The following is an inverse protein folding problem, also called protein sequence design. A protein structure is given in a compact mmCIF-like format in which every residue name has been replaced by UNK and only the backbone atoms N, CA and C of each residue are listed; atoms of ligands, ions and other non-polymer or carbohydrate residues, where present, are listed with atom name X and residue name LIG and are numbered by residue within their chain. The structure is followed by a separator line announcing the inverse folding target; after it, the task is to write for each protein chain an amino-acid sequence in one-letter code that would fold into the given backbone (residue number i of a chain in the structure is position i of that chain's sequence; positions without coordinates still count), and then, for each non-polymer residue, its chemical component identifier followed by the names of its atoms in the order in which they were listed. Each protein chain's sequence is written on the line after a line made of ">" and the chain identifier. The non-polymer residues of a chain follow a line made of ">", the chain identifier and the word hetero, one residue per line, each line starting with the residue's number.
data_IF_290269193399
#
_entry.id   IF_290269193399
#
_cell.length_a   1.000
_cell.length_b   1.000
_cell.length_c   1.000
_cell.angle_alpha   90.00
_cell.angle_beta   90.00
_cell.angle_gamma   90.00
#
_symmetry.space_group_name_H-M   'P 1'
#
loop_
_entity.id
_entity.type
_entity.pdbx_description
1 polymer ?
#
# COMPACT_ATOMS: atom_id res chain seq x y z
N UNK A 1 -0.28 -4.31 4.33
CA UNK A 1 1.21 -4.25 3.37
C UNK A 1 1.12 -4.60 2.40
N UNK A 2 1.45 -3.48 1.51
CA UNK A 2 1.81 -4.08 0.17
C UNK A 2 2.72 -3.38 0.12
N UNK A 3 3.97 -4.08 -1.08
CA UNK A 3 4.71 -3.89 -1.39
C UNK A 3 5.17 -4.24 -2.91
N UNK A 4 6.16 -3.56 -3.67
CA UNK A 4 6.32 -3.42 -5.38
C UNK A 4 7.88 -3.22 -5.17
N UNK A 5 8.72 -3.99 -5.67
CA UNK A 5 10.47 -4.08 -5.82
C UNK A 5 10.66 -3.51 -4.80
N UNK A 6 11.61 -2.13 -4.38
CA UNK A 6 12.39 -1.83 -4.00
C UNK A 6 11.77 -0.85 -2.44
N UNK A 7 10.11 -0.53 -2.75
CA UNK A 7 9.14 -0.59 -1.95
C UNK A 7 9.06 -1.02 -0.97
N UNK A 8 9.55 -2.21 -0.50
CA UNK A 8 9.61 -3.27 0.53
C UNK A 8 10.16 -3.00 1.39
N UNK A 9 11.25 -2.11 1.49
CA UNK A 9 12.81 -1.18 1.98
C UNK A 9 11.98 -0.82 3.62
N UNK A 10 10.73 0.17 3.37
CA UNK A 10 10.47 0.97 4.37
C UNK A 10 9.21 0.27 4.66
N UNK A 11 8.85 -0.82 4.23
CA UNK A 11 7.94 -1.81 5.43
C UNK A 11 8.24 -2.83 6.18
N UNK A 12 9.40 -3.64 5.41
CA UNK A 12 10.34 -4.57 6.73
C UNK A 12 11.05 -3.53 7.64
N UNK A 13 11.06 -1.97 7.31
CA UNK A 13 11.91 -1.41 8.30
C UNK A 13 10.96 -1.27 9.81
N UNK A 14 9.87 -1.62 9.72
CA UNK A 14 8.33 -1.29 9.81
C UNK A 14 7.98 -2.51 10.34
N UNK A 15 8.28 -3.62 10.22
CA UNK A 15 8.10 -4.97 10.38
C UNK A 15 9.28 -5.21 11.40
N UNK A 16 10.83 -5.02 11.41
CA UNK A 16 11.50 -4.86 11.88
C UNK A 16 11.45 -4.27 13.18
N UNK A 17 11.15 -3.04 13.47
CA UNK A 17 10.97 -1.98 14.67
C UNK A 17 9.10 -3.25 15.53
N UNK A 18 8.36 -3.55 15.02
CA UNK A 18 7.50 -4.32 15.41
C UNK A 18 7.77 -5.71 16.20
N UNK A 19 8.68 -6.13 15.39
CA UNK A 19 9.71 -7.27 16.23
C UNK A 19 10.00 -7.47 16.92
N UNK A 20 10.97 -6.07 17.28
CA UNK A 20 12.13 -5.96 18.28
C UNK A 20 11.13 -5.00 19.48
N UNK A 21 10.41 -4.36 19.63
CA UNK A 21 8.51 -4.07 20.49
C UNK A 21 8.07 -5.04 21.31
N UNK A 22 8.13 -6.30 19.99
CA UNK A 22 6.76 -7.39 20.96
C UNK A 22 5.67 -6.90 20.32
N UNK A 23 5.17 -6.54 19.14
CA UNK A 23 4.11 -6.55 18.71
C UNK A 23 3.22 -7.75 18.38
N UNK A 24 1.94 -7.70 19.02
CA UNK A 24 1.00 -8.26 18.78
C UNK A 24 -0.13 -8.51 18.06
N UNK A 25 0.12 -7.41 16.77
CA UNK A 25 -0.75 -7.69 16.08
C UNK A 25 -0.56 -8.33 14.59
N UNK A 26 -1.78 -8.79 13.99
CA UNK A 26 -1.47 -9.52 12.79
C UNK A 26 -0.81 -8.67 11.49
N UNK A 27 -0.07 -9.28 10.88
CA UNK A 27 0.85 -8.43 9.56
C UNK A 27 0.45 -8.78 8.47
N UNK A 28 0.07 -8.65 7.43
CA UNK A 28 -0.12 -9.20 6.17
C UNK A 28 0.57 -8.25 5.35
N UNK A 29 1.68 -9.22 4.39
CA UNK A 29 2.57 -8.51 3.97
C UNK A 29 2.22 -9.24 1.92
N UNK A 30 1.79 -8.51 1.43
CA UNK A 30 2.08 -8.57 -0.44
C UNK A 30 2.90 -8.17 -0.95
N UNK A 31 3.98 -8.85 -1.95
CA UNK A 31 5.23 -8.56 -1.91
C UNK A 31 5.22 -8.89 -3.43
N UNK A 32 5.11 -8.07 -4.20
CA UNK A 32 5.44 -8.36 -5.89
C UNK A 32 6.65 -8.10 -6.55
N UNK A 33 7.08 -8.07 -7.59
CA UNK A 33 8.13 -8.00 -8.52
C UNK A 33 8.09 -8.72 -9.63
N UNK A 34 9.32 -8.31 -10.46
CA UNK A 34 9.05 -8.92 -11.75
C UNK A 34 9.32 -10.57 -12.06
N UNK A 35 10.45 -10.80 -11.14
CA UNK A 35 11.19 -11.87 -11.36
C UNK A 35 11.36 -12.42 -9.91
N UNK A 36 11.26 -13.85 -9.15
CA UNK A 36 11.32 -14.40 -8.04
C UNK A 36 13.04 -13.44 -7.33
N UNK A 37 14.17 -13.38 -8.48
CA UNK A 37 15.11 -12.80 -7.92
C UNK A 37 14.98 -11.09 -7.90
N UNK A 38 14.06 -10.60 -8.08
CA UNK A 38 14.25 -9.54 -8.08
C UNK A 38 13.50 -8.84 -6.37
N UNK A 39 13.00 -9.88 -5.94
CA UNK A 39 12.77 -9.64 -4.43
C UNK A 39 13.66 -9.84 -3.95
N UNK A 40 13.73 -8.79 -3.48
CA UNK A 40 14.94 -7.90 -2.42
C UNK A 40 14.50 -8.76 -1.44
N UNK A 41 15.15 -8.89 -0.05
CA UNK A 41 15.04 -8.92 1.18
C UNK A 41 14.31 -9.78 2.05
N UNK A 42 14.37 -11.09 1.44
CA UNK A 42 12.86 -12.47 1.47
C UNK A 42 13.75 -13.30 2.54
N UNK A 43 15.18 -13.56 2.71
CA UNK A 43 15.45 -14.15 3.82
C UNK A 43 15.33 -12.91 5.68
N UNK A 44 15.29 -11.86 5.68
CA UNK A 44 15.04 -10.92 6.31
C UNK A 44 13.33 -11.28 6.75
N UNK A 45 12.58 -11.31 5.48
CA UNK A 45 11.06 -10.77 5.87
C UNK A 45 10.71 -12.72 6.62
N UNK A 46 11.32 -13.70 5.98
CA UNK A 46 10.94 -14.86 6.72
C UNK A 46 11.59 -15.19 7.95
N UNK A 47 12.96 -14.30 8.46
CA UNK A 47 13.65 -14.23 9.51
C UNK A 47 12.12 -13.43 10.46
N UNK A 48 11.72 -12.37 9.86
CA UNK A 48 10.56 -11.90 10.93
C UNK A 48 9.09 -12.78 10.77
N UNK A 49 9.08 -13.66 9.68
CA UNK A 49 7.64 -14.31 9.98
C UNK A 49 7.81 -15.02 11.20
N UNK A 50 8.79 -15.53 11.81
CA UNK A 50 9.62 -16.28 13.03
C UNK A 50 9.35 -15.67 14.24
N UNK A 51 9.04 -14.37 14.13
CA UNK A 51 9.05 -13.13 15.55
C UNK A 51 7.79 -12.74 15.75
N UNK A 52 6.89 -12.64 14.05
CA UNK A 52 5.80 -11.84 13.94
C UNK A 52 4.15 -13.15 13.58
N UNK A 53 3.30 -12.17 14.15
CA UNK A 53 2.29 -12.95 13.63
C UNK A 53 2.06 -12.86 11.73
N UNK A 54 2.87 -12.54 11.25
CA UNK A 54 3.34 -12.44 9.68
C UNK A 54 3.08 -12.99 8.55
N UNK A 55 1.22 -12.70 7.76
CA UNK A 55 1.67 -13.80 6.91
C UNK A 55 1.65 -13.22 5.09
N UNK A 56 2.77 -13.89 4.20
CA UNK A 56 3.49 -13.26 3.52
C UNK A 56 2.62 -13.99 2.19
N UNK A 57 2.50 -13.15 0.99
CA UNK A 57 2.09 -13.38 -0.19
C UNK A 57 3.05 -12.82 -1.05
N UNK A 58 3.57 -13.69 -1.98
CA UNK A 58 4.35 -13.39 -3.25
C UNK A 58 3.92 -12.91 -4.36
N UNK A 59 4.01 -12.23 -5.10
CA UNK A 59 3.56 -12.12 -6.50
C UNK A 59 4.82 -11.68 -7.44
N UNK A 60 4.84 -12.53 -8.19
CA UNK A 60 5.42 -12.32 -9.82
C UNK A 60 5.39 -12.44 -10.70
N UNK A 61 5.42 -11.00 -11.67
CA UNK A 61 4.93 -11.26 -13.52
C UNK A 61 5.37 -12.15 -14.05
N UNK A 62 6.46 -12.67 -14.14
CA UNK A 62 6.89 -13.43 -14.75
C UNK A 62 6.78 -15.37 -14.28
N UNK A 63 6.32 -16.20 -15.26
CA UNK A 63 6.62 -17.34 -15.07
C UNK A 63 7.13 -17.85 -13.96
N UNK A 64 6.45 -18.46 -13.11
CA UNK A 64 7.73 -18.99 -11.36
C UNK A 64 6.73 -20.04 -11.29
N UNK A 65 7.73 -20.76 -10.47
CA UNK A 65 6.89 -22.30 -9.99
C UNK A 65 5.81 -21.93 -9.12
N UNK A 66 4.38 -22.64 -9.38
CA UNK A 66 2.94 -21.46 -8.55
C UNK A 66 3.55 -22.26 -7.17
N UNK A 67 3.83 -23.18 -6.48
CA UNK A 67 4.03 -23.44 -5.52
C UNK A 67 4.58 -22.20 -4.13
N UNK A 68 5.30 -21.25 -4.94
CA UNK A 68 6.33 -20.32 -4.11
C UNK A 68 5.93 -18.56 -3.98
N UNK A 69 5.06 -18.69 -5.95
CA UNK A 69 4.64 -17.44 -6.13
C UNK A 69 3.33 -17.67 -6.65
N UNK A 70 2.17 -16.69 -6.20
CA UNK A 70 1.47 -16.50 -7.21
C UNK A 70 2.04 -15.95 -8.86
N UNK A 71 1.29 -15.49 -9.36
CA UNK A 71 1.71 -15.24 -11.29
C UNK A 71 1.03 -14.23 -11.67
N UNK A 72 1.62 -13.46 -12.02
CA UNK A 72 1.11 -11.83 -12.94
C UNK A 72 1.45 -10.64 -12.06
N UNK A 73 0.65 -9.80 -12.54
CA UNK A 73 0.63 -8.62 -12.54
C UNK A 73 -0.40 -8.56 -10.68
N UNK A 74 0.17 -7.42 -10.21
CA UNK A 74 -0.83 -7.79 -8.78
C UNK A 74 -2.23 -6.82 -9.38
N UNK A 75 -3.61 -7.17 -9.14
CA UNK A 75 -4.49 -6.55 -8.91
C UNK A 75 -5.47 -6.94 -7.88
N UNK A 76 -6.92 -6.69 -8.05
CA UNK A 76 -8.17 -6.79 -7.30
C UNK A 76 -7.99 -8.22 -6.23
N UNK A 77 -8.03 -9.06 -7.04
CA UNK A 77 -7.98 -10.41 -6.50
C UNK A 77 -7.21 -10.61 -5.20
N UNK A 78 -5.53 -10.22 -5.56
CA UNK A 78 -4.85 -9.92 -4.43
C UNK A 78 -5.22 -9.35 -3.31
N UNK A 79 -6.09 -8.27 -3.29
CA UNK A 79 -6.07 -8.00 -2.22
C UNK A 79 -7.55 -8.20 -1.34
N UNK A 80 -8.52 -8.68 -2.25
CA UNK A 80 -9.42 -9.63 -1.33
C UNK A 80 -8.68 -10.55 -0.83
N UNK A 81 -8.07 -11.66 -1.16
CA UNK A 81 -7.34 -12.61 -0.63
C UNK A 81 -6.58 -12.38 0.75
N UNK A 82 -5.47 -11.23 0.36
CA UNK A 82 -4.80 -10.98 1.40
C UNK A 82 -5.57 -9.94 2.61
N UNK A 83 -6.90 -9.74 2.25
CA UNK A 83 -7.91 -9.24 3.44
C UNK A 83 -8.91 -9.82 3.93
N UNK A 84 -8.81 -10.97 3.36
CA UNK A 84 -10.20 -12.50 3.73
C UNK A 84 -9.97 -12.71 4.62
N UNK A 85 -11.04 -12.48 5.77
CA UNK A 85 -11.17 -12.65 7.04
C UNK A 85 -10.82 -11.69 8.32
N UNK A 86 -9.61 -10.53 7.68
CA UNK A 86 -9.31 -9.39 7.97
C UNK A 86 -10.46 -8.37 8.17
N UNK A 87 -10.47 -7.65 9.84
CA UNK A 87 -11.36 -6.47 9.70
C UNK A 87 -10.95 -5.01 9.12
N UNK A 88 -11.67 -5.24 8.48
CA UNK A 88 -11.53 -2.96 7.43
C UNK A 88 -11.23 -2.12 8.46
N UNK A 89 -12.38 -2.19 9.55
CA UNK A 89 -12.20 -1.02 10.00
C UNK A 89 -11.42 -0.53 11.43
N UNK A 90 -10.47 -1.85 11.54
CA UNK A 90 -9.21 -1.78 12.73
C UNK A 90 -8.36 -1.80 11.78
N UNK A 91 -8.09 -2.29 10.64
CA UNK A 91 -6.75 -2.15 9.63
C UNK A 91 -5.87 -1.24 8.74
N UNK A 92 -5.04 -1.23 9.22
CA UNK A 92 -3.70 0.18 8.23
C UNK A 92 -3.47 -0.38 6.83
N UNK A 93 -3.92 -0.14 5.85
CA UNK A 93 -3.00 -0.61 4.52
C UNK A 93 -1.90 0.20 4.28
N UNK A 94 -0.67 0.11 5.00
CA UNK A 94 0.61 0.51 4.06
C UNK A 94 1.21 0.00 2.63
N UNK A 95 1.52 1.02 1.76
CA UNK A 95 1.63 0.36 -0.23
C UNK A 95 2.78 1.52 -0.49
N UNK A 96 3.83 1.22 -0.58
CA UNK A 96 5.11 1.45 -1.68
C UNK A 96 5.56 0.76 -2.21
N UNK A 97 5.92 1.43 -3.84
CA UNK A 97 5.89 0.27 -4.96
C UNK A 97 6.05 1.25 -6.45
N UNK A 98 5.66 0.70 -7.50
CA UNK A 98 5.72 1.43 -8.60
C UNK A 98 4.51 1.75 -8.88
N UNK A 99 4.08 3.29 -9.27
CA UNK A 99 2.96 4.12 -9.73
C UNK A 99 1.83 3.05 -9.96
N UNK A 100 1.63 2.39 -11.05
CA UNK A 100 0.65 1.42 -11.34
C UNK A 100 0.49 0.47 -10.48
N UNK A 101 1.03 0.17 -9.67
CA UNK A 101 1.25 -0.99 -8.73
C UNK A 101 0.14 -0.21 -7.85
N UNK A 102 0.68 0.77 -7.05
CA UNK A 102 0.11 1.51 -6.21
C UNK A 102 -1.57 2.07 -6.31
N UNK A 103 -1.10 2.32 -7.50
CA UNK A 103 -2.74 2.84 -8.23
C UNK A 103 -4.07 1.53 -7.97
N UNK A 104 -3.79 0.47 -8.77
CA UNK A 104 -4.24 -0.68 -8.82
C UNK A 104 -4.77 -1.09 -7.25
N UNK A 105 -3.52 -0.91 -6.31
CA UNK A 105 -4.24 -1.08 -5.00
C UNK A 105 -4.84 -0.68 -4.02
N UNK A 106 -4.82 0.80 -3.70
CA UNK A 106 -5.60 1.89 -3.72
C UNK A 106 -6.95 2.11 -3.79
N UNK A 107 -6.80 1.62 -5.19
CA UNK A 107 -8.23 1.73 -5.84
C UNK A 107 -8.95 0.21 -5.33
N UNK A 108 -8.80 -0.50 -5.65
CA UNK A 108 -8.87 -2.09 -5.02
C UNK A 108 -9.19 -1.86 -3.45
N UNK A 109 -8.83 -1.21 -2.59
CA UNK A 109 -8.81 -1.25 -1.03
C UNK A 109 -10.36 -0.68 -1.02
N UNK A 110 -10.14 0.50 -1.69
CA UNK A 110 -11.33 1.66 -1.65
C UNK A 110 -12.28 0.77 -1.91
N UNK A 111 -12.75 0.07 -3.53
CA UNK A 111 -14.02 -0.59 -3.48
C UNK A 111 -13.93 -1.86 -2.64
N UNK A 112 -13.20 -2.12 -1.99
CA UNK A 112 -13.50 -3.54 -1.13
C UNK A 112 -13.79 -2.65 0.13
N UNK A 113 -13.89 -1.33 0.39
CA UNK A 113 -14.54 -0.79 1.85
C UNK A 113 -13.58 -0.45 2.93
N UNK A 114 -12.03 -0.62 2.62
CA UNK A 114 -11.23 0.00 3.44
C UNK A 114 -11.48 1.65 3.77
N UNK A 115 -11.31 2.04 5.02
CA UNK A 115 -11.06 3.35 5.17
C UNK A 115 -10.13 4.46 4.32
N UNK A 116 -10.76 5.58 3.56
CA UNK A 116 -9.59 6.28 2.78
C UNK A 116 -8.67 6.73 4.27
N UNK A 117 -8.43 6.75 5.49
CA UNK A 117 -7.88 7.29 6.27
C UNK A 117 -6.85 6.69 6.69
N UNK A 118 -7.50 5.34 6.58
CA UNK A 118 -6.36 3.87 6.65
C UNK A 118 -5.04 3.61 5.39
N UNK A 119 -5.92 4.21 4.25
CA UNK A 119 -4.74 3.64 3.32
C UNK A 119 -3.32 4.69 3.22
N UNK A 120 -2.34 4.13 3.72
CA UNK A 120 -1.59 5.00 4.02
C UNK A 120 -0.20 4.68 2.68
N UNK A 121 0.49 5.19 1.70
CA UNK A 121 1.25 5.45 0.92
C UNK A 121 2.11 6.32 0.55
N UNK A 122 3.30 5.58 -0.11
CA UNK A 122 4.47 6.41 0.25
C UNK A 122 4.80 6.23 -1.51
N UNK A 123 5.25 7.47 -2.45
CA UNK A 123 5.83 7.56 -3.50
C UNK A 123 7.45 8.02 -3.80
N UNK A 124 8.07 7.51 -4.69
CA UNK A 124 9.36 7.74 -4.82
C UNK A 124 9.65 8.51 -6.52
N UNK A 125 7.77 8.79 -7.09
CA UNK A 125 7.98 9.67 -8.45
C UNK A 125 7.04 10.46 -7.89
N UNK A 126 7.43 11.70 -8.49
CA UNK A 126 6.44 12.54 -7.83
C UNK A 126 5.30 12.92 -9.50
N UNK A 127 6.18 12.41 -10.56
CA UNK A 127 4.83 12.15 -11.49
C UNK A 127 4.08 11.28 -11.54
N UNK A 128 3.79 10.36 -10.60
CA UNK A 128 2.64 9.90 -10.27
C UNK A 128 1.74 10.24 -9.21
N UNK A 129 0.71 9.68 -9.51
CA UNK A 129 -0.82 9.86 -8.72
C UNK A 129 -2.26 9.88 -9.28
N UNK A 130 -2.46 9.18 -10.47
CA UNK A 130 -3.50 8.69 -10.57
C UNK A 130 -5.01 8.23 -9.86
N UNK A 131 -4.30 7.55 -8.35
CA UNK A 131 -5.15 6.37 -7.92
C UNK A 131 -6.69 7.79 -7.69
N UNK A 132 -7.76 6.79 -7.31
CA UNK A 132 -9.37 7.76 -6.57
C UNK A 132 -9.02 8.49 -5.44
N UNK A 133 -7.95 8.19 -4.26
CA UNK A 133 -7.31 8.85 -3.63
C UNK A 133 -6.63 10.22 -3.73
N UNK A 134 -5.43 9.87 -4.65
CA UNK A 134 -5.28 11.31 -5.00
C UNK A 134 -5.85 12.33 -5.52
N UNK A 135 -6.95 11.80 -6.47
CA UNK A 135 -7.82 12.87 -7.28
C UNK A 135 -8.60 13.53 -5.78
N UNK A 136 -9.28 12.37 -5.12
CA UNK A 136 -10.10 12.97 -4.06
C UNK A 136 -9.25 14.12 -3.21
N UNK A 137 -8.48 14.02 -2.46
CA UNK A 137 -7.17 14.79 -1.92
C UNK A 137 -7.03 16.15 -3.18
N UNK A 138 -6.63 15.91 -3.96
CA UNK A 138 -6.59 17.47 -4.98
C UNK A 138 -8.11 17.89 -5.25
N UNK A 139 -8.55 17.59 -5.42
CA UNK A 139 -10.24 17.86 -5.26
C UNK A 139 -10.81 18.93 -3.97
N UNK A 140 -10.08 18.63 -3.36
CA UNK A 140 -10.55 18.74 -1.69
C UNK A 140 -9.77 20.27 -1.24
N UNK A 141 -8.46 20.12 -1.98
CA UNK A 141 -7.22 21.40 -1.39
C UNK A 141 -7.77 22.28 -2.82
N UNK A 142 -8.33 21.88 -4.18
CA UNK A 142 -8.90 22.93 -4.57
C UNK A 142 -9.55 23.68 -4.28
N UNK A 143 -10.65 22.75 -3.41
CA UNK A 143 -12.09 23.32 -3.18
C UNK A 143 -11.76 24.53 -1.81
N UNK A 144 -11.10 24.26 -0.89
CA UNK A 144 -10.27 24.63 0.00
C UNK A 144 -9.72 26.30 -0.46
N UNK A 145 -8.82 26.20 -1.25
CA UNK A 145 -8.44 26.61 -1.90
C UNK A 145 -9.26 28.49 -2.58
N UNK A 146 -9.89 27.77 -3.35
CA UNK A 146 -11.18 28.22 -4.18
C UNK A 146 -12.17 29.24 -2.99
N UNK A 147 -12.29 28.34 -1.64
CA UNK A 147 -12.98 29.01 -0.37
C UNK A 147 -11.97 30.61 -0.31
N UNK A 148 -11.00 29.79 -0.02
CA UNK A 148 -9.89 31.08 0.90
C UNK A 148 -9.91 32.39 -0.11
N UNK A 149 -9.80 31.80 -1.46
CA UNK A 149 -9.47 33.21 -2.22
C UNK A 149 -11.09 34.25 -2.62
N UNK A 150 -12.52 33.45 -2.03
CA UNK A 150 -13.53 33.75 -2.54
C UNK A 150 -13.51 34.57 -1.59
N UNK A 151 -13.34 34.29 -0.08
CA UNK A 151 -13.33 34.83 1.17
C UNK A 151 -12.17 36.59 1.12
N UNK A 152 -11.49 35.69 0.75
CA UNK A 152 -10.01 36.97 0.27
C UNK A 152 -10.59 38.62 -0.55
N UNK A 153 -11.42 38.19 -1.66
CA UNK A 153 -11.66 38.80 -2.69
C UNK A 153 -13.17 39.59 -2.31
N UNK A 154 -14.17 39.01 -1.45
CA UNK A 154 -15.17 40.03 -0.66
C UNK A 154 -14.40 40.41 0.28
N UNK A 155 -13.56 40.43 0.99
CA UNK A 155 -13.07 41.31 2.05
C UNK A 155 -12.05 42.48 1.32
N UNK A 156 -12.15 42.24 0.28
CA UNK A 156 -10.66 43.51 -0.79
C UNK A 156 -11.82 44.38 -1.49
N UNK A 157 -13.05 43.96 -2.02
CA UNK A 157 -14.30 44.26 -2.32
C UNK A 157 -14.91 45.24 -1.09
N UNK A 158 -14.53 45.64 0.13
CA UNK A 158 -15.53 46.51 1.39
C UNK A 158 -14.51 47.01 1.42
#
# INVERSE_FOLDING_TARGET
>A
MIAGGAGVAPLVGILEEAADSGDARAFHLLYAGRTPGSLAGLRLIEHLSRRLDLHVVKVVDALAEPLAFEQGPIDRRHMEEILSGVPLKGTYCLICGPAGMMEIAIDALLDIGVPAKHILYERFDYAAGGSALDKRRRNQALAILAAVLAVAAAFAMR
#
